data_IF_831180526274
#
_entry.id   IF_831180526274
#
_cell.length_a   1.000
_cell.length_b   1.000
_cell.length_c   1.000
_cell.angle_alpha   90.00
_cell.angle_beta   90.00
_cell.angle_gamma   90.00
#
_symmetry.space_group_name_H-M   'P 1'
#
loop_
_entity.id
_entity.type
_entity.pdbx_description
1 polymer ?
#
# COMPACT_ATOMS: atom_id res chain seq x y z
N UNK A 1 -8.88 8.61 -5.24
CA UNK A 1 -9.80 7.54 -4.13
C UNK A 1 -9.51 8.10 -2.69
N UNK A 2 -10.55 8.28 -2.45
CA UNK A 2 -10.03 8.29 -0.31
C UNK A 2 -10.90 7.38 0.32
N UNK A 3 -10.55 7.09 1.62
CA UNK A 3 -10.99 6.02 2.34
C UNK A 3 -10.41 6.73 3.70
N UNK A 4 -11.25 6.70 4.89
CA UNK A 4 -11.05 6.90 6.34
C UNK A 4 -11.02 6.17 7.48
N UNK A 5 -10.35 5.74 7.61
CA UNK A 5 -9.95 4.68 8.90
C UNK A 5 -9.87 5.23 10.23
N UNK A 6 -10.30 4.55 11.66
CA UNK A 6 -10.18 4.41 12.78
C UNK A 6 -9.24 3.22 13.40
N UNK A 7 -7.50 3.57 13.92
CA UNK A 7 -7.04 2.92 14.28
C UNK A 7 -6.98 3.52 15.05
N UNK A 8 -6.90 2.85 17.04
CA UNK A 8 -6.91 3.08 17.67
C UNK A 8 -6.53 4.34 18.30
N UNK A 9 -8.03 4.78 18.34
CA UNK A 9 -8.30 5.77 18.61
C UNK A 9 -8.07 6.96 17.53
N UNK A 10 -7.36 7.20 16.82
CA UNK A 10 -6.77 7.91 15.60
C UNK A 10 -7.79 7.66 14.35
N UNK A 11 -7.56 8.83 13.66
CA UNK A 11 -8.75 8.55 12.38
C UNK A 11 -7.54 8.77 11.72
N UNK A 12 -7.11 7.79 10.25
CA UNK A 12 -6.88 8.19 9.39
C UNK A 12 -7.60 8.08 7.76
N UNK A 13 -6.97 9.27 7.06
CA UNK A 13 -7.65 9.40 6.18
C UNK A 13 -6.92 8.99 5.05
N UNK A 14 -7.14 8.09 3.68
CA UNK A 14 -5.82 7.66 3.03
C UNK A 14 -6.49 7.87 1.36
N UNK A 15 -5.58 8.63 0.91
CA UNK A 15 -5.75 8.75 -0.62
C UNK A 15 -5.05 7.96 -1.41
N UNK A 16 -5.82 7.47 -2.08
CA UNK A 16 -5.16 6.39 -2.76
C UNK A 16 -5.68 6.58 -4.48
N UNK A 17 -3.79 6.12 -4.99
CA UNK A 17 -3.60 6.01 -6.08
C UNK A 17 -3.14 5.12 -6.88
N UNK A 18 -4.53 4.66 -7.85
CA UNK A 18 -4.19 3.26 -8.41
C UNK A 18 -3.26 3.65 -9.91
N UNK A 19 -2.34 2.61 -9.87
CA UNK A 19 -1.10 2.75 -10.88
C UNK A 19 -1.90 1.87 -12.26
N UNK A 20 -3.08 1.40 -11.74
CA UNK A 20 -3.87 0.49 -13.46
C UNK A 20 -3.11 -0.09 -13.87
N UNK A 21 -2.40 -1.49 -13.16
CA UNK A 21 -1.11 -2.30 -14.07
C UNK A 21 -0.57 -1.26 -15.36
N UNK A 22 -0.17 -0.58 -15.06
CA UNK A 22 0.62 0.26 -16.13
C UNK A 22 1.93 -0.57 -16.31
N UNK A 23 2.33 -1.42 -16.23
CA UNK A 23 3.53 -2.32 -16.60
C UNK A 23 4.24 -1.81 -17.65
N UNK A 24 3.00 -1.46 -19.17
CA UNK A 24 4.01 -0.68 -20.02
C UNK A 24 4.63 1.03 -19.99
N UNK A 25 4.04 1.43 -18.22
CA UNK A 25 4.75 2.73 -17.84
C UNK A 25 5.45 3.31 -17.00
N UNK A 26 6.39 1.93 -16.75
CA UNK A 26 7.12 1.83 -15.83
C UNK A 26 8.09 3.27 -15.44
N UNK A 27 8.28 4.19 -16.59
CA UNK A 27 8.88 5.25 -16.86
C UNK A 27 8.08 6.57 -15.97
N UNK A 28 6.24 5.93 -16.03
CA UNK A 28 5.96 7.14 -15.58
C UNK A 28 5.73 6.92 -13.72
N UNK A 29 6.06 5.39 -13.64
CA UNK A 29 5.69 4.98 -12.56
C UNK A 29 5.98 5.83 -10.97
N UNK A 30 7.67 6.41 -11.13
CA UNK A 30 7.98 7.35 -10.34
C UNK A 30 6.95 8.75 -9.96
N UNK A 31 6.44 9.22 -10.71
CA UNK A 31 5.44 10.14 -10.94
C UNK A 31 4.28 9.97 -9.35
N UNK A 32 4.25 9.05 -9.78
CA UNK A 32 3.00 8.14 -8.53
C UNK A 32 3.62 7.89 -7.19
N UNK A 33 4.62 7.12 -7.13
CA UNK A 33 5.25 6.91 -5.32
C UNK A 33 5.95 8.25 -4.75
N UNK A 34 6.48 8.91 -5.90
CA UNK A 34 7.67 9.83 -5.28
C UNK A 34 7.04 10.40 -4.48
N UNK A 35 5.54 10.84 -3.91
CA UNK A 35 5.73 11.90 -2.54
C UNK A 35 4.82 10.49 -1.58
N UNK A 36 4.57 9.15 -1.99
CA UNK A 36 3.44 8.33 -0.99
C UNK A 36 4.51 8.19 -0.05
N UNK A 37 3.73 7.92 1.23
CA UNK A 37 3.80 7.41 2.60
C UNK A 37 3.69 5.88 2.48
N UNK A 38 3.08 5.16 1.31
CA UNK A 38 3.28 3.74 1.47
C UNK A 38 3.00 2.81 0.01
N UNK A 39 3.24 1.93 -0.36
CA UNK A 39 3.13 1.39 -1.07
C UNK A 39 2.62 -0.23 -1.17
N UNK A 40 1.31 -0.10 -1.89
CA UNK A 40 0.46 -1.60 -1.95
C UNK A 40 0.70 -2.09 -3.38
N UNK A 41 1.60 -3.49 -3.15
CA UNK A 41 2.01 -4.29 -4.30
C UNK A 41 1.35 -5.54 -3.80
N UNK A 42 0.61 -5.50 -5.37
CA UNK A 42 -1.05 -6.40 -5.02
C UNK A 42 -0.48 -7.66 -6.33
N UNK A 43 -0.28 -9.48 -6.41
CA UNK A 43 -0.81 -10.36 -6.84
C UNK A 43 -1.59 -11.21 -6.95
N UNK A 44 -1.96 -11.80 -7.65
CA UNK A 44 -3.45 -13.13 -7.66
C UNK A 44 -2.87 -14.14 -7.21
N UNK A 45 -3.32 -14.93 -5.76
CA UNK A 45 -2.81 -15.79 -6.07
C UNK A 45 -2.66 -16.92 -6.23
N UNK A 46 -3.61 -17.09 -7.51
CA UNK A 46 -4.03 -18.32 -8.40
C UNK A 46 -2.76 -17.51 -9.47
N UNK A 47 -1.76 -17.02 -9.86
CA UNK A 47 -0.84 -16.50 -10.48
C UNK A 47 0.48 -16.43 -10.26
N UNK A 48 1.09 -17.41 -10.57
CA UNK A 48 2.49 -17.30 -10.36
C UNK A 48 2.98 -16.36 -11.09
N UNK A 49 2.89 -16.29 -12.61
CA UNK A 49 3.34 -15.08 -12.90
C UNK A 49 3.04 -13.45 -12.10
N UNK A 50 1.99 -13.14 -11.85
CA UNK A 50 2.10 -12.09 -10.76
C UNK A 50 2.55 -12.13 -9.90
N UNK A 51 2.95 -12.92 -9.03
CA UNK A 51 3.85 -12.98 -7.99
C UNK A 51 5.61 -12.92 -8.32
N UNK A 52 5.79 -13.15 -9.36
CA UNK A 52 6.89 -12.84 -9.95
C UNK A 52 7.22 -11.47 -10.15
N UNK A 53 6.33 -10.67 -10.35
CA UNK A 53 6.51 -9.43 -10.68
C UNK A 53 6.58 -8.79 -9.58
N UNK A 54 5.98 -9.14 -8.46
CA UNK A 54 6.03 -8.28 -6.94
C UNK A 54 7.13 -7.84 -6.50
N UNK A 55 8.39 -8.98 -7.02
CA UNK A 55 9.84 -8.58 -6.79
C UNK A 55 10.27 -7.91 -7.76
N UNK A 56 10.01 -7.37 -9.12
CA UNK A 56 10.41 -6.19 -9.30
C UNK A 56 10.08 -4.68 -8.95
N UNK A 57 8.71 -5.31 -8.61
CA UNK A 57 8.26 -4.11 -8.21
C UNK A 57 8.86 -3.43 -6.78
N UNK A 58 8.94 -4.37 -6.23
CA UNK A 58 9.82 -4.30 -4.64
C UNK A 58 11.05 -3.60 -5.02
N UNK A 59 12.16 -4.12 -5.89
CA UNK A 59 12.86 -3.64 -5.97
C UNK A 59 12.93 -2.26 -6.88
N UNK A 60 12.57 -1.94 -7.57
CA UNK A 60 11.57 -0.79 -8.32
C UNK A 60 11.62 0.50 -6.98
N UNK A 61 11.00 0.25 -5.94
CA UNK A 61 10.23 0.85 -4.95
C UNK A 61 11.53 1.15 -4.02
N UNK A 62 12.15 0.36 -3.86
CA UNK A 62 13.39 0.48 -2.90
C UNK A 62 14.50 1.45 -3.05
N UNK A 63 14.87 1.33 -4.81
CA UNK A 63 15.68 1.77 -5.89
C UNK A 63 15.29 3.02 -6.06
N UNK A 64 14.28 3.87 -6.38
CA UNK A 64 13.32 4.68 -6.65
C UNK A 64 12.66 5.54 -5.78
N UNK A 65 11.98 5.42 -5.63
CA UNK A 65 10.67 5.54 -3.96
C UNK A 65 11.45 6.10 -3.04
N UNK A 66 10.55 6.62 -2.12
CA UNK A 66 11.27 7.33 -1.13
C UNK A 66 11.61 6.29 0.15
N UNK A 67 12.68 7.21 0.76
CA UNK A 67 14.07 5.52 1.88
C UNK A 67 12.62 5.38 2.66
N UNK A 68 11.97 5.58 3.16
CA UNK A 68 10.86 5.18 4.33
C UNK A 68 9.90 5.14 3.95
N UNK A 69 9.18 4.27 2.68
CA UNK A 69 8.68 3.81 2.54
C UNK A 69 7.66 2.88 3.01
N UNK A 70 6.28 2.69 3.30
CA UNK A 70 6.34 1.06 3.96
C UNK A 70 5.37 0.59 2.51
N UNK A 71 5.68 -1.06 2.25
CA UNK A 71 5.17 -1.80 1.30
C UNK A 71 4.53 -2.57 1.89
N UNK A 72 3.69 -2.43 1.29
CA UNK A 72 2.69 -3.99 1.38
C UNK A 72 2.19 -4.52 0.33
N UNK A 73 2.57 -5.94 1.05
CA UNK A 73 2.38 -6.88 -0.28
C UNK A 73 0.94 -7.89 -0.06
N UNK A 74 -0.01 -7.15 -1.02
CA UNK A 74 -1.38 -8.16 -1.04
C UNK A 74 -1.58 -9.20 -1.86
N UNK A 75 -2.09 -10.52 -1.16
CA UNK A 75 -2.22 -11.38 -2.27
C UNK A 75 -3.94 -11.27 -2.81
N UNK A 76 -4.42 -11.23 -3.25
CA UNK A 76 -5.86 -11.03 -3.90
C UNK A 76 -6.23 -12.43 -4.34
N UNK A 77 -7.50 -12.12 -4.18
CA UNK A 77 -8.53 -12.91 -4.65
C UNK A 77 -8.04 -14.13 -3.79
N UNK A 78 -8.21 -14.14 -2.16
CA UNK A 78 -8.11 -15.20 -1.47
C UNK A 78 -9.46 -16.08 -1.08
N UNK A 79 -10.62 -15.46 -2.06
CA UNK A 79 -11.63 -16.10 -2.15
C UNK A 79 -11.24 -17.81 -3.22
N UNK A 80 -10.60 -17.65 -4.32
CA UNK A 80 -10.46 -18.48 -5.01
C UNK A 80 -9.49 -19.45 -4.32
N UNK A 81 -9.33 -20.23 -3.25
CA UNK A 81 -8.53 -20.85 -2.41
C UNK A 81 -8.05 -22.17 -3.60
N UNK A 82 -9.17 -22.86 -3.80
CA UNK A 82 -9.19 -23.91 -5.00
C UNK A 82 -8.10 -23.85 -6.12
N UNK A 83 -8.16 -22.77 -6.54
CA UNK A 83 -7.15 -22.28 -7.43
C UNK A 83 -5.76 -21.13 -7.24
N UNK A 84 -5.69 -21.91 -6.07
CA UNK A 84 -4.47 -21.30 -5.57
C UNK A 84 -2.97 -21.96 -5.81
N UNK A 85 -2.27 -20.81 -6.38
CA UNK A 85 -1.06 -21.29 -6.77
C UNK A 85 -0.10 -20.90 -6.27
N UNK A 86 0.01 -19.74 -5.16
CA UNK A 86 0.88 -19.64 -4.58
C UNK A 86 0.58 -19.90 -3.11
N UNK A 87 1.90 -20.74 -2.20
CA UNK A 87 1.51 -20.76 -0.80
C UNK A 87 1.08 -19.58 -0.20
N UNK A 88 0.74 -19.23 0.75
CA UNK A 88 0.48 -18.24 1.63
C UNK A 88 1.93 -18.12 2.71
N UNK A 89 2.64 -19.56 2.71
CA UNK A 89 4.06 -19.57 3.68
C UNK A 89 4.82 -18.82 2.75
N UNK A 90 4.89 -19.38 1.24
CA UNK A 90 5.91 -18.66 0.57
C UNK A 90 5.75 -17.15 0.40
N UNK A 91 4.40 -16.14 0.24
CA UNK A 91 4.34 -15.33 0.37
C UNK A 91 4.72 -14.03 1.68
N UNK A 92 4.40 -14.87 2.27
CA UNK A 92 4.82 -14.28 3.78
C UNK A 92 6.06 -14.59 3.76
N UNK A 93 6.91 -15.62 3.99
CA UNK A 93 8.53 -15.41 4.05
C UNK A 93 9.19 -14.37 3.16
N UNK A 94 8.60 -14.50 2.09
CA UNK A 94 9.31 -13.39 1.01
C UNK A 94 8.83 -11.94 1.54
N UNK A 95 7.69 -11.11 2.41
CA UNK A 95 7.74 -9.97 2.70
C UNK A 95 8.39 -9.76 4.08
N UNK A 96 8.55 -10.52 4.84
CA UNK A 96 9.20 -10.57 6.24
C UNK A 96 11.02 -10.67 5.64
N UNK A 97 11.37 -11.29 4.52
CA UNK A 97 12.57 -10.84 3.92
C UNK A 97 12.96 -9.69 3.05
N UNK A 98 12.17 -8.77 2.44
CA UNK A 98 11.98 -7.64 1.95
C UNK A 98 11.38 -6.43 3.09
N UNK A 99 11.05 -6.83 4.36
CA UNK A 99 10.71 -5.92 5.31
C UNK A 99 9.30 -4.75 5.13
N UNK A 100 8.80 -6.04 4.36
CA UNK A 100 6.92 -5.31 3.60
C UNK A 100 5.95 -6.34 4.93
N UNK A 101 4.69 -5.46 4.89
CA UNK A 101 3.79 -5.90 5.27
C UNK A 101 3.15 -6.77 4.71
N UNK A 102 2.56 -8.06 4.90
CA UNK A 102 2.19 -8.91 4.41
C UNK A 102 0.29 -9.39 5.01
N UNK A 103 -0.48 -9.25 3.92
CA UNK A 103 -2.06 -9.69 4.10
C UNK A 103 -2.52 -10.23 2.56
N UNK A 104 -2.95 -11.69 2.82
CA UNK A 104 -4.07 -11.77 1.66
C UNK A 104 -5.59 -11.40 1.72
N UNK A 105 -5.91 -11.08 0.62
CA UNK A 105 -7.23 -9.84 -0.07
C UNK A 105 -8.17 -10.85 -0.68
N UNK A 106 -9.23 -10.28 -0.86
CA UNK A 106 -10.51 -10.47 -1.93
C UNK A 106 -10.65 -9.46 -1.97
N UNK A 107 -10.98 -8.71 -3.36
CA UNK A 107 -11.92 -7.49 -3.47
C UNK A 107 -12.82 -7.77 -4.04
N UNK A 108 -13.25 -8.61 -4.15
CA UNK A 108 -14.61 -9.29 -4.96
C UNK A 108 -15.38 -9.21 -3.28
N UNK A 109 -15.09 -10.32 -2.13
CA UNK A 109 -15.53 -10.23 -0.99
C UNK A 109 -15.44 -9.59 0.38
N UNK A 110 -14.27 -7.85 -0.27
CA UNK A 110 -13.75 -7.01 0.99
C UNK A 110 -13.38 -8.01 2.27
N UNK A 111 -12.61 -9.21 1.85
CA UNK A 111 -11.95 -9.92 3.12
C UNK A 111 -10.66 -9.21 3.35
N UNK A 112 -10.71 -8.92 4.49
CA UNK A 112 -9.04 -8.31 4.48
C UNK A 112 -8.38 -7.56 4.47
N UNK A 113 -9.68 -6.16 3.36
CA UNK A 113 -9.38 -5.05 2.77
C UNK A 113 -9.04 -4.20 3.90
N UNK A 114 -9.56 -3.80 5.44
CA UNK A 114 -9.65 -3.45 6.19
C UNK A 114 -8.19 -3.55 6.63
N UNK A 115 -8.13 -4.63 6.96
CA UNK A 115 -7.05 -5.16 7.91
C UNK A 115 -5.33 -4.85 7.24
N UNK A 116 -5.71 -4.67 5.60
CA UNK A 116 -4.37 -4.24 4.88
C UNK A 116 -4.16 -2.89 5.73
N UNK A 117 -5.49 -2.01 5.44
CA UNK A 117 -4.85 -0.87 5.97
C UNK A 117 -4.52 -0.35 7.61
N UNK A 118 -5.07 -1.33 7.71
CA UNK A 118 -5.09 -1.00 9.72
C UNK A 118 -3.52 -1.25 10.00
N UNK A 119 -2.94 -2.64 8.78
CA UNK A 119 -1.59 -2.96 8.91
C UNK A 119 -0.77 -1.78 8.54
N UNK A 120 -0.79 -1.26 7.49
CA UNK A 120 -0.16 0.10 7.12
C UNK A 120 0.01 1.28 8.13
N UNK A 121 -1.24 1.38 8.66
CA UNK A 121 -0.65 2.57 9.51
C UNK A 121 0.06 2.16 10.55
N UNK A 122 0.00 1.37 11.46
CA UNK A 122 0.77 0.86 12.16
C UNK A 122 2.22 0.83 12.09
N UNK A 123 2.53 1.16 10.47
CA UNK A 123 4.12 1.16 10.27
C UNK A 123 4.70 2.11 9.97
N UNK A 124 3.69 3.47 9.64
CA UNK A 124 3.66 4.48 9.46
C UNK A 124 4.32 5.06 10.36
N UNK A 125 6.07 6.16 9.88
CA UNK A 125 6.51 6.96 10.94
C UNK A 125 5.60 7.57 11.28
N UNK A 126 5.79 8.72 12.68
CA UNK A 126 4.91 9.48 13.09
C UNK A 126 4.74 10.92 12.52
N UNK A 127 5.99 10.77 11.78
CA UNK A 127 6.38 12.20 11.46
C UNK A 127 5.52 12.29 9.70
N UNK A 128 4.28 11.25 9.55
CA UNK A 128 3.54 11.38 8.88
C UNK A 128 2.70 11.72 9.59
N UNK A 129 2.13 12.04 10.68
CA UNK A 129 0.75 12.01 11.46
C UNK A 129 1.15 13.38 11.95
N UNK A 130 0.49 14.23 11.27
CA UNK A 130 0.87 15.67 11.61
C UNK A 130 -0.36 16.20 13.63
N UNK A 131 0.04 16.16 14.22
CA UNK A 131 -0.82 16.95 14.90
C UNK A 131 -1.86 18.25 15.14
N UNK A 132 -2.81 18.63 15.71
CA UNK A 132 -3.40 19.36 14.93
C UNK A 132 -3.94 19.38 13.99
N UNK A 133 -4.36 18.95 13.18
CA UNK A 133 -5.03 19.02 11.58
C UNK A 133 -6.80 18.20 12.15
N UNK A 134 -7.15 18.05 13.08
CA UNK A 134 -8.19 17.63 13.51
C UNK A 134 -8.73 16.55 13.05
N UNK A 135 -8.15 15.72 12.18
CA UNK A 135 -8.54 14.32 11.30
C UNK A 135 -7.01 14.03 10.79
N UNK A 136 -6.07 12.80 11.26
CA UNK A 136 -5.02 12.34 10.87
C UNK A 136 -5.19 11.89 9.19
N UNK A 137 -4.92 13.50 8.50
CA UNK A 137 -4.83 12.99 6.95
C UNK A 137 -2.96 12.50 6.70
N UNK A 138 -3.45 11.02 5.73
CA UNK A 138 -2.32 10.44 5.98
C UNK A 138 -2.83 10.74 4.08
N UNK A 139 -1.75 11.48 2.92
CA UNK A 139 -2.18 12.10 2.08
C UNK A 139 -0.90 11.05 1.18
N UNK A 140 -1.07 10.20 0.68
CA UNK A 140 0.20 9.48 -0.69
C UNK A 140 -0.09 10.04 -1.53
N UNK A 141 -0.30 11.05 -2.07
CA UNK A 141 -0.27 11.87 -2.88
C UNK A 141 0.96 12.75 -3.09
N UNK A 142 1.28 14.40 -2.08
CA UNK A 142 1.89 14.93 -2.04
C UNK A 142 1.56 15.72 -0.60
N UNK A 143 2.75 16.17 -0.01
CA UNK A 143 2.61 17.29 1.28
C UNK A 143 2.20 18.46 0.96
N UNK A 144 2.40 18.75 -0.49
CA UNK A 144 2.42 20.05 -0.47
C UNK A 144 0.70 20.25 -0.65
N UNK A 145 0.21 19.29 -1.03
CA UNK A 145 -1.66 19.59 -0.83
C UNK A 145 -2.21 20.18 0.79
N UNK A 146 -1.31 19.36 1.77
CA UNK A 146 -1.22 19.91 2.97
C UNK A 146 -1.31 20.85 3.41
N UNK A 147 -0.11 21.52 2.78
CA UNK A 147 0.09 22.64 2.67
C UNK A 147 -0.76 24.20 2.36
N UNK A 148 -1.64 23.81 1.41
CA UNK A 148 -2.36 24.68 1.07
C UNK A 148 -3.74 24.76 2.04
N UNK A 149 -3.91 23.67 2.41
CA UNK A 149 -5.37 23.13 2.55
C UNK A 149 -4.81 24.00 4.50
N UNK A 150 -3.79 24.69 5.15
CA UNK A 150 -3.49 24.83 6.07
C UNK A 150 -3.62 26.20 6.36
N UNK A 151 -3.55 26.63 4.36
CA UNK A 151 -3.41 28.30 4.56
C UNK A 151 -4.75 28.76 4.49
N UNK A 152 -6.21 27.88 4.24
CA UNK A 152 -7.39 28.38 3.94
C UNK A 152 -8.15 28.51 5.25
N UNK A 153 -7.89 28.11 5.91
CA UNK A 153 -8.60 28.15 7.88
C UNK A 153 -7.88 29.16 8.83
#
# INVERSE_FOLDING_TARGET
MSKTLAVDEKMYKFQIWDTAGQEKYRGLAPMYYRGAAAAIVVYDITSQASFSKVRDWIRELRQHGPENIVISVAGNKCDLEDLREIPVRIAAEYAEEVGAVFTETSAKTAANIKELFIAISKKLPPEVLVPGYGTDTINLRNQKEKKKRGRCC
#
